data_IF_341728384185
#
_entry.id   IF_341728384185
#
_cell.length_a   1.000
_cell.length_b   1.000
_cell.length_c   1.000
_cell.angle_alpha   90.00
_cell.angle_beta   90.00
_cell.angle_gamma   90.00
#
_symmetry.space_group_name_H-M   'P 1'
#
loop_
_entity.id
_entity.type
_entity.pdbx_description
1 polymer ?
#
# COMPACT_ATOMS: atom_id res chain seq x y z
N UNK A 1 19.04 4.99 -5.97
CA UNK A 1 17.82 4.63 -5.82
C UNK A 1 18.43 3.65 -4.35
N UNK A 2 17.96 4.16 -3.52
CA UNK A 2 18.50 3.47 -2.45
C UNK A 2 18.32 2.59 -1.28
N UNK A 3 16.55 2.10 -1.53
CA UNK A 3 15.77 1.28 -0.96
C UNK A 3 15.93 -0.23 -1.78
N UNK A 4 16.53 -0.75 -1.47
CA UNK A 4 16.96 -2.31 -1.57
C UNK A 4 16.57 -3.36 -0.48
N UNK A 5 15.53 -4.67 -1.26
CA UNK A 5 15.15 -5.78 -0.38
C UNK A 5 15.89 -6.85 -1.19
N UNK A 6 16.27 -7.90 0.02
CA UNK A 6 16.37 -9.43 0.28
C UNK A 6 15.63 -10.06 0.47
N UNK A 7 15.16 -10.75 -0.48
CA UNK A 7 14.33 -12.32 -0.44
C UNK A 7 15.36 -13.45 0.03
N UNK A 8 15.27 -14.38 0.46
CA UNK A 8 15.86 -15.65 1.04
C UNK A 8 14.66 -16.82 1.50
N UNK A 9 14.80 -18.00 1.51
CA UNK A 9 14.40 -18.91 1.44
C UNK A 9 14.83 -19.50 3.44
N UNK A 10 15.89 -18.96 3.55
CA UNK A 10 16.35 -19.40 4.66
C UNK A 10 17.16 -18.08 5.69
N UNK A 11 17.17 -17.67 6.98
CA UNK A 11 18.11 -16.86 7.81
C UNK A 11 19.65 -17.18 7.15
N UNK A 12 20.38 -18.18 7.56
CA UNK A 12 21.55 -18.36 6.73
C UNK A 12 21.92 -17.96 5.77
N UNK A 13 21.18 -18.34 4.07
CA UNK A 13 21.35 -17.64 3.10
C UNK A 13 21.07 -16.04 2.94
N UNK A 14 20.14 -15.70 3.85
CA UNK A 14 19.90 -14.16 3.39
C UNK A 14 21.34 -13.51 4.19
N UNK A 15 21.43 -14.12 5.21
CA UNK A 15 22.73 -13.56 5.93
C UNK A 15 24.18 -13.41 4.81
N UNK A 16 24.54 -14.44 4.36
CA UNK A 16 25.50 -14.88 3.24
C UNK A 16 25.73 -13.81 2.28
N UNK A 17 24.03 -13.45 1.83
CA UNK A 17 23.80 -12.39 0.51
C UNK A 17 24.06 -11.38 1.24
N UNK A 18 23.72 -10.81 2.61
CA UNK A 18 23.92 -9.31 3.06
C UNK A 18 25.42 -9.22 3.46
N UNK A 19 26.52 -10.31 3.89
CA UNK A 19 27.42 -10.31 3.99
C UNK A 19 28.44 -9.79 2.98
N UNK A 20 28.04 -10.68 1.10
CA UNK A 20 28.35 -9.75 0.22
C UNK A 20 28.09 -9.03 0.08
N UNK A 21 26.86 -8.12 0.65
CA UNK A 21 26.20 -6.91 -0.28
C UNK A 21 27.10 -5.80 1.23
N UNK A 22 27.42 -6.01 2.45
CA UNK A 22 28.22 -5.61 3.01
C UNK A 22 29.55 -4.88 2.13
N UNK A 23 30.04 -6.00 2.16
CA UNK A 23 31.64 -5.84 1.48
C UNK A 23 31.56 -4.74 0.16
N UNK A 24 30.49 -5.30 -0.59
CA UNK A 24 30.31 -4.60 -2.12
C UNK A 24 30.31 -3.02 -1.30
N UNK A 25 29.32 -2.69 -0.94
CA UNK A 25 28.85 -1.12 -0.28
C UNK A 25 30.02 -0.89 0.53
N UNK A 26 30.46 -0.90 1.57
CA UNK A 26 32.02 -0.92 1.73
C UNK A 26 33.48 -0.66 0.72
N UNK A 27 33.24 -1.27 0.03
CA UNK A 27 34.18 -1.08 -1.38
C UNK A 27 33.98 0.25 -2.23
N UNK A 28 32.76 0.25 -2.19
CA UNK A 28 32.69 1.78 -2.67
C UNK A 28 31.97 2.63 -1.82
N UNK A 29 32.65 2.91 -0.30
CA UNK A 29 32.43 4.25 0.42
C UNK A 29 31.20 4.57 0.70
N UNK A 30 29.99 3.68 0.29
CA UNK A 30 28.60 3.53 1.24
C UNK A 30 28.30 2.55 1.86
N UNK A 31 27.50 3.34 3.61
CA UNK A 31 27.20 2.94 4.38
C UNK A 31 25.82 2.74 4.25
N UNK A 32 25.76 1.42 4.46
CA UNK A 32 24.54 0.75 5.13
C UNK A 32 23.60 1.30 6.25
N UNK A 33 22.59 1.79 6.65
CA UNK A 33 21.65 2.46 8.09
C UNK A 33 21.18 1.02 8.64
N UNK A 34 22.02 0.61 9.21
CA UNK A 34 21.18 -0.61 10.01
C UNK A 34 20.00 -0.11 11.24
N UNK A 35 20.11 0.90 11.07
CA UNK A 35 18.62 1.87 11.66
C UNK A 35 17.42 2.02 10.87
N UNK A 36 17.40 2.10 9.94
CA UNK A 36 16.37 1.63 9.02
C UNK A 36 16.25 0.46 7.49
N UNK A 37 17.00 -0.55 8.61
CA UNK A 37 16.72 -1.53 7.99
C UNK A 37 15.82 -2.36 8.91
N UNK A 38 14.63 -3.36 7.98
CA UNK A 38 13.90 -4.33 8.52
C UNK A 38 14.08 -5.51 8.38
N UNK A 39 13.86 -6.34 8.98
CA UNK A 39 13.93 -7.50 9.00
C UNK A 39 12.48 -8.35 8.87
N UNK A 40 11.76 -9.04 7.61
CA UNK A 40 10.33 -9.96 8.04
C UNK A 40 10.64 -11.29 7.63
N UNK A 41 9.87 -11.99 8.99
CA UNK A 41 10.29 -13.30 8.72
C UNK A 41 8.56 -14.23 8.16
N UNK A 42 8.50 -14.91 7.61
CA UNK A 42 7.36 -15.78 6.84
C UNK A 42 7.63 -16.95 7.47
N UNK A 43 6.29 -17.26 8.27
CA UNK A 43 6.00 -19.04 8.94
C UNK A 43 7.83 -19.01 9.57
N UNK A 44 8.35 -18.18 10.59
CA UNK A 44 9.39 -18.78 11.38
C UNK A 44 9.05 -20.35 11.99
N UNK A 45 10.05 -20.91 11.99
CA UNK A 45 10.62 -22.06 12.75
C UNK A 45 11.06 -21.97 13.61
N UNK A 46 12.04 -20.91 14.52
CA UNK A 46 12.72 -20.51 15.71
C UNK A 46 11.90 -19.66 16.22
N UNK A 47 12.70 -19.83 17.89
CA UNK A 47 12.33 -18.55 18.76
C UNK A 47 12.33 -17.23 18.17
N UNK A 48 11.72 -15.90 18.04
CA UNK A 48 12.21 -14.75 17.99
C UNK A 48 13.33 -14.54 18.03
N UNK A 49 13.87 -14.57 19.21
CA UNK A 49 15.52 -13.93 19.79
C UNK A 49 16.06 -14.50 19.12
N UNK A 50 16.11 -15.30 18.34
CA UNK A 50 17.16 -15.88 17.21
C UNK A 50 17.14 -15.52 15.90
N UNK A 51 16.09 -15.12 15.73
CA UNK A 51 15.41 -14.25 13.97
C UNK A 51 16.15 -12.95 14.11
N UNK A 52 17.66 -13.05 13.81
CA UNK A 52 18.15 -11.42 13.54
C UNK A 52 19.06 -11.98 12.47
N UNK A 53 19.21 -10.49 11.87
CA UNK A 53 20.42 -10.50 10.94
C UNK A 53 21.51 -8.86 11.12
N UNK A 54 22.82 -9.66 10.75
CA UNK A 54 23.73 -8.52 11.22
C UNK A 54 23.67 -7.53 9.92
N UNK A 55 24.00 -6.60 9.86
CA UNK A 55 24.11 -5.81 8.22
C UNK A 55 24.75 -4.13 8.73
N UNK A 56 25.70 -3.88 7.66
CA UNK A 56 26.48 -2.82 7.69
C UNK A 56 27.85 -2.79 8.33
N UNK A 57 28.87 -2.38 8.68
CA UNK A 57 30.04 -2.13 8.98
C UNK A 57 30.27 -2.60 10.74
N UNK A 58 28.96 -1.75 11.12
CA UNK A 58 28.96 -1.98 12.57
C UNK A 58 28.46 -2.70 13.36
N UNK A 59 28.33 -3.99 12.51
CA UNK A 59 27.38 -5.31 12.70
C UNK A 59 26.17 -4.44 13.46
N UNK A 60 25.44 -3.67 12.82
CA UNK A 60 24.13 -3.24 13.03
C UNK A 60 23.00 -4.64 13.66
N UNK A 61 22.85 -5.10 14.37
CA UNK A 61 21.81 -6.16 14.56
C UNK A 61 20.15 -5.66 14.74
N UNK A 62 19.59 -6.15 13.30
CA UNK A 62 18.32 -6.08 12.91
C UNK A 62 17.54 -6.83 13.45
N UNK A 63 16.54 -7.02 14.32
CA UNK A 63 15.83 -8.18 14.56
C UNK A 63 14.40 -7.91 13.70
N UNK A 64 13.43 -9.24 13.96
CA UNK A 64 12.62 -9.29 13.34
C UNK A 64 11.29 -8.31 13.66
N UNK A 65 10.37 -7.89 12.83
CA UNK A 65 9.51 -6.76 13.23
C UNK A 65 8.30 -7.80 13.07
N UNK A 66 6.95 -7.20 14.07
CA UNK A 66 5.45 -7.67 13.70
C UNK A 66 5.06 -6.79 13.21
N UNK A 67 5.88 -5.43 13.22
CA UNK A 67 5.13 -4.42 12.01
C UNK A 67 4.84 -4.25 10.93
N UNK A 68 3.52 -3.54 9.98
CA UNK A 68 3.95 -3.69 8.58
C UNK A 68 5.66 -3.16 8.39
N UNK A 69 6.20 -3.51 7.07
CA UNK A 69 7.25 -3.17 6.48
C UNK A 69 6.60 -1.86 5.80
N UNK A 70 7.29 -1.03 4.79
CA UNK A 70 6.58 -0.55 3.93
C UNK A 70 7.97 -0.11 2.60
N UNK A 71 7.48 -0.82 1.76
CA UNK A 71 8.40 -0.56 0.46
C UNK A 71 7.73 0.48 0.04
N UNK A 72 8.56 0.85 -1.15
CA UNK A 72 8.78 1.53 -2.28
C UNK A 72 6.72 2.53 -2.05
N UNK A 73 5.95 2.43 -0.49
CA UNK A 73 4.50 2.74 -0.21
C UNK A 73 3.48 1.28 -0.36
N UNK A 74 4.17 0.32 -1.00
CA UNK A 74 3.43 -1.08 -0.62
C UNK A 74 3.45 -1.24 1.14
N UNK A 75 2.52 -1.74 1.85
CA UNK A 75 2.76 -2.64 2.52
C UNK A 75 3.26 -4.11 3.22
N UNK A 76 3.78 -4.46 3.74
CA UNK A 76 3.86 -6.08 3.83
C UNK A 76 3.85 -6.44 5.35
N UNK A 77 3.51 -7.65 5.40
CA UNK A 77 3.44 -7.87 6.96
C UNK A 77 3.38 -9.75 7.21
N UNK A 78 3.93 -10.18 8.01
CA UNK A 78 4.03 -11.82 8.16
C UNK A 78 2.56 -12.09 8.29
N UNK A 79 1.88 -11.36 8.79
CA UNK A 79 0.25 -11.98 8.58
C UNK A 79 -0.80 -10.84 8.79
N UNK A 80 -2.08 -11.55 8.64
CA UNK A 80 -3.34 -10.48 8.03
C UNK A 80 -3.00 -9.40 7.39
N UNK A 81 -2.28 -9.67 6.16
CA UNK A 81 -2.05 -8.55 5.09
C UNK A 81 -3.42 -7.94 4.77
N UNK A 82 -3.99 -8.80 3.80
CA UNK A 82 -5.40 -8.96 3.31
C UNK A 82 -6.59 -7.80 4.00
N UNK A 83 -6.66 -7.67 5.04
CA UNK A 83 -7.39 -7.27 6.17
C UNK A 83 -7.09 -5.90 6.76
N UNK A 84 -5.13 -5.96 6.54
CA UNK A 84 -4.89 -4.36 6.64
C UNK A 84 -5.06 -3.90 5.41
N UNK A 85 -4.75 -4.13 4.45
CA UNK A 85 -4.25 -3.75 3.21
C UNK A 85 -6.40 -2.85 2.95
N UNK A 86 -7.27 -3.79 3.45
CA UNK A 86 -8.77 -3.45 2.89
C UNK A 86 -9.14 -2.33 3.90
N UNK A 87 -8.55 -2.04 5.12
CA UNK A 87 -8.76 -1.02 6.11
C UNK A 87 -8.14 0.26 5.54
N UNK A 88 -6.66 -0.01 5.07
CA UNK A 88 -5.87 1.33 4.38
C UNK A 88 -6.89 1.56 3.44
N UNK A 89 -7.09 1.23 1.88
CA UNK A 89 -7.77 1.32 1.47
C UNK A 89 -9.20 2.19 1.83
N UNK A 90 -10.05 1.81 2.65
CA UNK A 90 -10.87 2.30 3.25
C UNK A 90 -10.51 3.61 3.79
N UNK A 91 -9.44 3.78 4.69
CA UNK A 91 -8.90 5.01 5.16
C UNK A 91 -8.85 5.98 3.95
N UNK A 92 -7.97 5.32 2.93
CA UNK A 92 -7.49 6.35 1.72
C UNK A 92 -8.92 7.07 1.17
N UNK A 93 -9.91 6.35 1.04
CA UNK A 93 -11.11 6.72 0.75
C UNK A 93 -11.91 7.40 1.50
N UNK A 94 -11.84 7.22 2.82
CA UNK A 94 -12.52 7.88 3.39
C UNK A 94 -11.46 9.53 3.83
N UNK A 95 -10.25 9.31 3.70
CA UNK A 95 -9.40 10.79 3.88
C UNK A 95 -10.09 11.85 3.02
N UNK A 96 -9.26 10.85 1.39
CA UNK A 96 -10.18 11.68 0.32
C UNK A 96 -11.61 12.31 0.19
N UNK A 97 -12.33 12.05 0.73
CA UNK A 97 -13.83 12.34 0.94
C UNK A 97 -14.36 13.09 1.38
N UNK A 98 -13.54 12.86 2.89
CA UNK A 98 -13.79 14.06 4.00
C UNK A 98 -13.73 15.66 3.61
N UNK A 99 -12.47 16.28 3.03
CA UNK A 99 -12.64 17.76 2.63
C UNK A 99 -13.13 17.70 1.48
N UNK A 100 -13.93 16.99 0.64
CA UNK A 100 -14.91 17.50 -0.70
C UNK A 100 -16.26 17.61 -0.11
N UNK A 101 -16.77 16.71 0.68
CA UNK A 101 -18.06 16.71 1.68
C UNK A 101 -18.59 17.84 1.54
N UNK A 102 -17.84 18.84 2.09
CA UNK A 102 -18.29 20.05 2.25
C UNK A 102 -17.80 21.56 1.71
N UNK A 103 -16.84 20.93 0.45
CA UNK A 103 -16.70 22.11 -0.49
C UNK A 103 -17.85 22.22 -1.60
N UNK A 104 -17.83 23.17 -1.89
CA UNK A 104 -18.89 23.54 -3.53
C UNK A 104 -17.88 23.00 -5.09
N UNK A 105 -18.29 22.20 -5.00
CA UNK A 105 -16.82 21.03 -6.21
C UNK A 105 -18.23 20.66 -7.42
N UNK A 106 -17.44 21.44 -8.72
CA UNK A 106 -18.50 21.19 -9.98
C UNK A 106 -18.27 19.67 -10.01
N UNK A 107 -19.32 19.07 -11.06
CA UNK A 107 -19.23 17.55 -11.58
C UNK A 107 -18.07 17.18 -12.37
N UNK A 108 -17.38 18.08 -13.09
CA UNK A 108 -16.34 17.65 -13.65
C UNK A 108 -14.61 18.12 -12.88
N UNK A 109 -15.20 18.55 -11.82
CA UNK A 109 -13.95 18.66 -11.26
C UNK A 109 -13.70 17.34 -9.92
N UNK A 110 -15.02 16.83 -9.96
CA UNK A 110 -14.64 15.84 -9.01
C UNK A 110 -14.83 14.09 -9.34
N UNK A 111 -15.20 14.05 -11.15
CA UNK A 111 -14.73 13.18 -11.51
C UNK A 111 -13.32 13.33 -11.57
N UNK A 112 -13.00 14.53 -12.58
CA UNK A 112 -11.25 14.28 -12.45
C UNK A 112 -10.45 13.97 -11.62
N UNK A 113 -11.01 14.16 -9.95
CA UNK A 113 -10.22 14.01 -8.67
C UNK A 113 -10.45 12.54 -8.87
N UNK A 114 -11.51 11.93 -8.63
CA UNK A 114 -11.71 10.24 -8.60
C UNK A 114 -10.73 10.00 -9.67
N UNK A 115 -10.71 9.73 -10.62
CA UNK A 115 -10.31 9.10 -12.43
C UNK A 115 -8.27 9.27 -12.17
N UNK A 116 -8.18 10.78 -11.73
CA UNK A 116 -6.76 10.63 -11.90
C UNK A 116 -5.86 11.17 -10.30
N UNK A 117 -6.94 10.51 -9.54
CA UNK A 117 -6.21 10.95 -7.81
C UNK A 117 -6.87 9.69 -6.97
N UNK A 118 -7.59 9.74 -6.78
CA UNK A 118 -8.44 8.73 -5.96
C UNK A 118 -7.90 7.24 -6.05
N UNK A 119 -8.76 7.25 -7.51
CA UNK A 119 -8.37 5.76 -8.78
C UNK A 119 -7.16 4.94 -8.88
N UNK A 120 -5.96 5.52 -9.46
CA UNK A 120 -4.84 5.49 -8.91
C UNK A 120 -4.10 4.97 -7.67
N UNK A 121 -4.35 5.93 -6.92
CA UNK A 121 -3.77 5.64 -5.48
C UNK A 121 -4.47 4.50 -4.55
N UNK A 122 -5.91 4.31 -5.12
CA UNK A 122 -6.40 3.38 -4.66
C UNK A 122 -5.56 1.88 -5.40
N UNK A 123 -5.75 1.60 -6.32
CA UNK A 123 -5.16 0.45 -7.55
C UNK A 123 -3.33 0.16 -6.72
N UNK A 124 -2.58 1.40 -6.78
CA UNK A 124 -1.92 0.79 -6.20
C UNK A 124 -1.71 0.42 -4.88
N UNK A 125 -2.32 0.86 -4.05
CA UNK A 125 -1.95 0.03 -2.64
C UNK A 125 -2.63 -1.39 -2.94
N UNK A 126 -3.95 -1.13 -3.69
CA UNK A 126 -4.13 -3.11 -3.87
C UNK A 126 -3.34 -3.89 -4.41
N UNK A 127 -2.18 -3.44 -5.49
CA UNK A 127 -1.62 -4.37 -5.75
C UNK A 127 -1.24 -5.63 -5.45
N UNK A 128 -0.47 -5.51 -4.00
CA UNK A 128 -0.60 -6.41 -3.18
C UNK A 128 -1.58 -7.45 -3.18
N UNK A 129 -2.80 -7.27 -3.21
CA UNK A 129 -3.95 -8.56 -3.29
C UNK A 129 -4.90 -8.35 -4.20
N UNK A 130 -5.63 -9.41 -4.26
CA UNK A 130 -7.21 -9.56 -5.53
C UNK A 130 -8.24 -9.12 -4.46
N UNK A 131 -9.06 -8.06 -5.35
CA UNK A 131 -10.18 -8.12 -4.35
C UNK A 131 -10.92 -8.46 -6.09
N UNK A 132 -12.19 -9.04 -5.19
CA UNK A 132 -13.19 -8.92 -6.32
C UNK A 132 -14.00 -7.91 -6.56
N UNK A 133 -14.94 -8.11 -7.69
CA UNK A 133 -15.68 -6.86 -8.53
C UNK A 133 -16.71 -6.46 -7.17
N UNK A 134 -16.88 -7.55 -6.47
CA UNK A 134 -18.08 -7.00 -5.68
C UNK A 134 -17.69 -5.98 -4.08
N UNK A 135 -16.15 -6.64 -3.79
CA UNK A 135 -15.32 -5.59 -2.71
C UNK A 135 -14.78 -4.41 -2.94
N UNK A 136 -14.81 -4.13 -4.59
CA UNK A 136 -14.37 -3.08 -5.22
C UNK A 136 -15.74 -2.20 -4.93
N UNK A 137 -17.15 -2.75 -5.42
CA UNK A 137 -17.71 -2.06 -5.58
C UNK A 137 -18.60 -1.57 -4.21
N UNK A 138 -18.04 -2.50 -2.94
CA UNK A 138 -18.48 -2.42 -1.75
C UNK A 138 -17.65 -0.98 -1.43
N UNK A 139 -16.11 -0.91 -1.11
CA UNK A 139 -15.23 -0.15 -1.29
C UNK A 139 -15.98 1.49 -1.69
N UNK A 140 -15.94 1.04 -2.76
CA UNK A 140 -16.35 2.48 -3.67
C UNK A 140 -18.16 2.79 -3.45
N UNK A 141 -18.60 2.42 -2.92
CA UNK A 141 -19.88 2.75 -2.45
C UNK A 141 -20.24 4.35 -1.75
N UNK A 142 -19.22 4.47 -0.83
CA UNK A 142 -19.05 5.72 -0.35
C UNK A 142 -18.36 7.33 -0.90
N UNK A 143 -17.62 6.63 -2.41
CA UNK A 143 -17.64 7.40 -3.55
C UNK A 143 -18.60 7.83 -4.24
N UNK A 144 -19.29 6.80 -5.02
CA UNK A 144 -20.58 6.80 -5.70
C UNK A 144 -21.62 7.59 -4.25
N UNK A 145 -22.02 7.50 -3.33
CA UNK A 145 -22.75 8.26 -2.52
C UNK A 145 -22.59 9.79 -3.08
N UNK A 146 -20.99 9.68 -2.33
CA UNK A 146 -20.73 11.67 -2.82
C UNK A 146 -20.89 12.26 -3.89
N UNK A 147 -20.62 11.22 -5.09
CA UNK A 147 -20.57 12.09 -6.16
C UNK A 147 -22.18 12.06 -6.19
N UNK A 148 -23.16 11.18 -6.80
CA UNK A 148 -24.54 11.82 -6.28
C UNK A 148 -24.87 13.08 -5.52
N UNK A 149 -24.44 13.06 -4.76
CA UNK A 149 -24.55 14.10 -3.85
C UNK A 149 -24.65 15.37 -4.39
N UNK A 150 -23.49 15.28 -4.93
CA UNK A 150 -22.47 16.54 -5.43
C UNK A 150 -23.62 16.82 -7.20
N UNK A 151 -23.81 15.80 -7.56
CA UNK A 151 -24.65 15.88 -8.53
C UNK A 151 -26.19 16.33 -8.48
N UNK A 152 -26.69 16.27 -7.22
CA UNK A 152 -28.06 16.48 -6.83
C UNK A 152 -28.89 15.49 -6.75
N UNK A 153 -28.51 14.38 -7.30
CA UNK A 153 -29.14 12.99 -7.67
C UNK A 153 -29.41 12.10 -6.67
N UNK A 154 -31.46 11.71 -6.98
CA UNK A 154 -31.83 10.68 -5.92
C UNK A 154 -30.55 9.42 -5.44
N UNK A 155 -30.86 9.02 -4.12
CA UNK A 155 -29.88 8.24 -4.04
C UNK A 155 -30.18 6.47 -4.59
N UNK A 156 -31.32 6.57 -5.10
CA UNK A 156 -31.85 5.21 -6.11
C UNK A 156 -31.39 5.89 -7.44
N UNK A 157 -30.43 6.64 -7.91
CA UNK A 157 -30.10 6.86 -9.29
C UNK A 157 -28.77 5.63 -9.67
N UNK A 158 -29.31 5.07 -11.02
CA UNK A 158 -28.24 3.93 -11.15
C UNK A 158 -27.15 4.22 -11.05
N UNK A 159 -26.20 3.41 -10.62
CA UNK A 159 -25.00 3.35 -10.46
C UNK A 159 -24.02 3.62 -11.87
N UNK A 160 -24.95 2.76 -13.03
CA UNK A 160 -24.06 2.43 -14.20
C UNK A 160 -24.45 3.90 -15.26
N UNK A 161 -25.34 4.74 -14.55
CA UNK A 161 -25.22 5.60 -15.22
C UNK A 161 -24.40 7.01 -14.83
N UNK A 162 -23.61 6.77 -13.76
CA UNK A 162 -22.60 7.43 -13.21
C UNK A 162 -21.03 6.94 -14.21
N UNK A 163 -21.10 5.49 -14.14
CA UNK A 163 -19.95 5.24 -15.33
C UNK A 163 -19.78 5.70 -16.36
N UNK A 164 -20.89 6.15 -17.09
CA UNK A 164 -21.19 6.41 -18.36
C UNK A 164 -20.81 7.32 -18.81
N UNK A 165 -19.96 6.92 -20.39
CA UNK A 165 -18.80 8.18 -20.75
C UNK A 165 -19.36 10.02 -20.80
N UNK A 166 -20.75 9.23 -21.46
CA UNK A 166 -21.54 11.04 -22.22
C UNK A 166 -22.32 11.30 -20.81
N UNK A 167 -22.05 11.15 -19.32
CA UNK A 167 -22.73 11.23 -17.78
C UNK A 167 -21.53 12.25 -17.26
N UNK A 168 -20.63 11.11 -16.84
CA UNK A 168 -20.00 11.85 -15.69
C UNK A 168 -18.57 11.01 -15.85
N UNK A 169 -18.50 10.08 -16.38
CA UNK A 169 -17.18 9.12 -17.06
C UNK A 169 -16.47 9.00 -15.94
N UNK A 170 -16.61 8.27 -14.85
CA UNK A 170 -16.21 7.85 -13.59
C UNK A 170 -15.58 6.60 -14.42
N UNK A 171 -14.32 6.38 -14.13
CA UNK A 171 -14.18 4.67 -14.29
C UNK A 171 -14.49 3.92 -13.19
N UNK A 172 -14.58 2.65 -13.53
CA UNK A 172 -14.92 1.78 -12.71
C UNK A 172 -13.84 0.58 -12.58
N UNK A 173 -14.02 0.17 -10.92
CA UNK A 173 -12.98 -0.74 -10.76
C UNK A 173 -12.96 -2.06 -10.56
#
# INVERSE_FOLDING_TARGET
>A
MDDTSYLDSSGDKIQESINIVTQFYHFHDVDINGKKSELMVINPKVPRNELYITIGHDNSKVQVTDKEIRYLGCYFSSSNLRKRSIKRIKDIIEKFLNPIRRKRITVGHIAYLINHVLIPRVVYVAQLMTLSENEWNLLFTPVIKLVKQICGLPRSYPTSAIYHRYILEINNL
#
